data_IF_116599355477
#
_entry.id   IF_116599355477
#
_cell.length_a   1.000
_cell.length_b   1.000
_cell.length_c   1.000
_cell.angle_alpha   90.00
_cell.angle_beta   90.00
_cell.angle_gamma   90.00
#
_symmetry.space_group_name_H-M   'P 1'
#
loop_
_entity.id
_entity.type
_entity.pdbx_description
1 polymer ?
#
# COMPACT_ATOMS: atom_id res chain seq x y z
N UNK A 1 6.63 -28.12 19.12
CA UNK A 1 6.75 -27.96 17.96
C UNK A 1 6.63 -27.00 17.52
N UNK A 2 6.88 -25.72 17.01
CA UNK A 2 6.27 -24.71 16.25
C UNK A 2 5.97 -24.60 14.91
N UNK A 3 5.32 -25.46 14.18
CA UNK A 3 5.12 -24.82 12.95
C UNK A 3 4.34 -24.19 11.83
N UNK A 4 4.89 -22.91 12.43
CA UNK A 4 3.53 -21.75 12.19
C UNK A 4 4.44 -21.33 11.14
N UNK A 5 4.64 -21.84 9.65
CA UNK A 5 4.49 -21.32 8.38
C UNK A 5 3.49 -20.75 7.97
N UNK A 6 3.21 -19.75 8.36
CA UNK A 6 2.09 -18.19 8.06
C UNK A 6 3.01 -17.96 6.81
N UNK A 7 2.32 -17.32 6.16
CA UNK A 7 2.44 -17.18 4.57
C UNK A 7 2.43 -16.28 4.74
N UNK A 8 3.79 -15.21 5.10
CA UNK A 8 4.30 -14.38 4.70
C UNK A 8 3.79 -13.33 3.85
N UNK A 9 2.98 -13.02 3.03
CA UNK A 9 2.69 -11.93 2.27
C UNK A 9 3.66 -10.75 2.42
N UNK A 10 5.10 -10.48 1.94
CA UNK A 10 5.72 -9.44 2.16
C UNK A 10 5.26 -8.69 1.08
N UNK A 11 4.90 -7.42 1.66
CA UNK A 11 4.69 -5.62 0.61
C UNK A 11 5.51 -4.89 0.91
N UNK A 12 6.12 -3.80 0.00
CA UNK A 12 6.95 -3.08 0.25
C UNK A 12 5.49 -1.65 -0.10
N UNK A 13 5.16 -0.41 0.83
CA UNK A 13 4.61 0.45 0.92
C UNK A 13 5.43 1.63 0.56
N UNK A 14 5.22 3.02 -0.18
CA UNK A 14 5.70 4.19 -0.06
C UNK A 14 4.29 4.95 0.23
N UNK A 15 4.60 6.28 0.68
CA UNK A 15 3.40 7.02 0.66
C UNK A 15 3.73 8.42 0.70
N UNK A 16 3.06 9.87 0.43
CA UNK A 16 3.30 11.12 0.71
C UNK A 16 1.85 11.45 1.33
N UNK A 17 2.03 11.57 2.42
CA UNK A 17 0.68 12.41 3.41
C UNK A 17 1.20 13.67 3.33
N UNK A 18 0.54 14.43 3.20
CA UNK A 18 0.50 16.22 3.52
C UNK A 18 -1.17 16.54 3.81
N UNK A 19 -0.79 18.15 4.81
CA UNK A 19 -1.97 18.55 5.28
C UNK A 19 -2.19 20.14 5.00
N UNK A 20 -3.32 20.53 4.74
CA UNK A 20 -3.06 22.47 4.53
C UNK A 20 -4.31 22.45 5.05
N UNK A 21 -4.13 23.17 6.10
CA UNK A 21 -5.23 23.51 7.24
C UNK A 21 -6.21 22.69 7.32
N UNK A 22 -7.47 22.56 7.00
CA UNK A 22 -8.61 21.67 7.42
C UNK A 22 -8.76 20.53 5.83
N UNK A 23 -7.82 20.37 5.12
CA UNK A 23 -7.91 20.04 4.08
C UNK A 23 -6.61 18.87 3.91
N UNK A 24 -7.00 17.83 4.54
CA UNK A 24 -5.55 16.58 4.66
C UNK A 24 -5.59 15.20 3.16
N UNK A 25 -4.54 15.27 2.58
CA UNK A 25 -4.14 14.37 1.39
C UNK A 25 -3.15 13.14 1.59
N UNK A 26 -3.27 12.58 1.25
CA UNK A 26 -2.78 11.17 1.85
C UNK A 26 -2.67 10.05 0.56
N UNK A 27 -1.78 9.92 -0.15
CA UNK A 27 -1.87 9.26 -1.47
C UNK A 27 -0.29 7.78 -1.56
N UNK A 28 -1.12 6.36 -1.06
CA UNK A 28 0.12 5.51 -1.39
C UNK A 28 0.28 4.34 -2.17
N UNK A 29 1.29 3.68 -2.32
CA UNK A 29 1.66 3.22 -3.75
C UNK A 29 1.91 2.02 -2.77
N UNK A 30 1.52 0.72 -2.66
CA UNK A 30 1.50 -0.74 -2.45
C UNK A 30 2.68 -1.39 -3.39
N UNK A 31 3.33 -2.43 -3.25
CA UNK A 31 3.86 -3.40 -4.00
C UNK A 31 3.63 -4.81 -3.09
N UNK A 32 2.89 -5.53 -3.29
CA UNK A 32 2.73 -7.25 -2.89
C UNK A 32 4.34 -7.79 -3.57
N UNK A 33 5.18 -7.65 -2.53
CA UNK A 33 6.42 -8.96 -2.90
C UNK A 33 5.66 -10.63 -3.35
N UNK A 34 4.60 -11.03 -2.96
CA UNK A 34 4.20 -12.53 -3.04
C UNK A 34 3.57 -12.82 -4.70
N UNK A 35 4.96 -12.77 -5.83
CA UNK A 35 5.04 -13.96 -7.31
C UNK A 35 4.51 -12.95 -8.05
N UNK A 36 4.60 -13.00 -9.46
CA UNK A 36 6.32 -13.33 -9.78
C UNK A 36 6.18 -12.60 -11.11
N UNK A 37 7.71 -13.38 -12.21
CA UNK A 37 8.22 -12.47 -13.28
C UNK A 37 7.33 -12.36 -14.63
N UNK A 38 5.62 -12.67 -14.21
CA UNK A 38 4.92 -13.03 -15.77
C UNK A 38 3.70 -12.68 -15.63
N UNK A 39 3.09 -11.29 -15.30
CA UNK A 39 1.94 -10.81 -15.74
C UNK A 39 1.67 -9.57 -16.09
N UNK A 40 1.10 -9.11 -17.41
CA UNK A 40 0.49 -8.12 -17.89
C UNK A 40 -0.39 -7.36 -17.36
N UNK A 41 -0.40 -7.32 -15.85
CA UNK A 41 -1.51 -6.30 -15.29
C UNK A 41 -0.35 -6.40 -14.03
N UNK A 42 -0.10 -4.99 -13.53
CA UNK A 42 0.68 -4.11 -12.58
C UNK A 42 -0.06 -4.38 -11.50
N UNK A 43 0.27 -5.54 -10.51
CA UNK A 43 -0.52 -5.60 -9.17
C UNK A 43 -0.11 -4.49 -8.14
N UNK A 44 0.41 -3.20 -8.80
CA UNK A 44 0.86 -1.78 -7.40
C UNK A 44 -0.69 -1.62 -7.41
N UNK A 45 -0.35 -1.58 -6.02
CA UNK A 45 -1.59 -1.20 -5.10
C UNK A 45 -0.98 0.54 -4.62
N UNK A 46 -2.35 1.13 -5.86
CA UNK A 46 -2.03 2.56 -5.38
C UNK A 46 -3.63 3.15 -4.66
N UNK A 47 -3.57 3.89 -3.57
CA UNK A 47 -4.36 4.44 -3.20
C UNK A 47 -4.24 5.77 -3.03
N UNK A 48 -5.16 6.66 -3.00
CA UNK A 48 -5.73 8.55 -2.45
C UNK A 48 -6.61 8.26 -1.33
N UNK A 49 -6.67 9.09 -0.54
CA UNK A 49 -7.35 9.67 0.68
C UNK A 49 -7.47 11.11 0.56
N UNK A 50 -8.54 11.45 0.42
CA UNK A 50 -9.31 13.27 0.80
C UNK A 50 -10.10 13.28 1.83
N UNK A 51 -9.43 13.70 2.94
CA UNK A 51 -9.88 14.09 4.40
C UNK A 51 -10.27 15.53 4.50
N UNK A 52 -11.78 15.95 4.52
CA UNK A 52 -12.01 17.77 4.60
C UNK A 52 -12.76 17.84 6.22
N UNK A 53 -11.94 18.42 6.98
CA UNK A 53 -12.99 18.32 8.12
C UNK A 53 -13.29 20.23 8.25
N UNK A 54 -14.53 19.99 7.84
CA UNK A 54 -15.37 21.67 7.86
C UNK A 54 -15.54 21.76 9.22
#
# INVERSE_FOLDING_TARGET
MITGAGEHIAGAVAGVRGVKGHLGYDLFAGVPLAKPDEMHTSPVTLGFSVQWQY
#
